data_IF_427820565975
#
_entry.id   IF_427820565975
#
_cell.length_a   1.000
_cell.length_b   1.000
_cell.length_c   1.000
_cell.angle_alpha   90.00
_cell.angle_beta   90.00
_cell.angle_gamma   90.00
#
_symmetry.space_group_name_H-M   'P 1'
#
loop_
_entity.id
_entity.type
_entity.pdbx_description
1 polymer ?
#
# COMPACT_ATOMS: atom_id res chain seq x y z
N UNK A 1 0.23 -12.25 -18.01
CA UNK A 1 1.03 -11.31 -17.54
C UNK A 1 1.82 -11.47 -15.86
N UNK A 2 2.68 -11.66 -15.92
CA UNK A 2 3.23 -11.60 -14.27
C UNK A 2 2.55 -10.61 -13.64
N UNK A 3 1.21 -11.12 -12.62
CA UNK A 3 1.30 -9.72 -11.68
C UNK A 3 2.67 -9.53 -11.12
N UNK A 4 3.18 -8.24 -11.32
CA UNK A 4 4.14 -7.52 -10.99
C UNK A 4 3.54 -7.15 -9.54
N UNK A 5 4.85 -7.86 -7.95
CA UNK A 5 4.35 -7.39 -6.85
C UNK A 5 3.58 -5.88 -6.28
N UNK A 6 2.70 -5.90 -5.81
CA UNK A 6 2.19 -4.91 -5.49
C UNK A 6 3.32 -3.78 -4.58
N UNK A 7 4.33 -4.91 -3.82
CA UNK A 7 5.84 -4.23 -3.42
C UNK A 7 6.70 -3.18 -4.30
N UNK A 8 6.86 -4.16 -5.40
CA UNK A 8 7.69 -3.36 -6.80
C UNK A 8 6.81 -2.15 -7.36
N UNK A 9 5.67 -1.89 -7.51
CA UNK A 9 4.56 -1.00 -7.89
C UNK A 9 4.53 0.18 -6.82
N UNK A 10 4.84 -0.04 -5.87
CA UNK A 10 4.96 0.90 -4.85
C UNK A 10 5.87 2.28 -4.89
N UNK A 11 7.22 0.84 -5.04
CA UNK A 11 8.53 1.74 -5.54
C UNK A 11 8.72 2.26 -6.63
N UNK A 12 7.94 1.93 -7.81
CA UNK A 12 8.15 2.12 -9.18
C UNK A 12 7.40 3.90 -8.90
N UNK A 13 6.30 4.37 -8.31
CA UNK A 13 5.76 5.35 -8.44
C UNK A 13 6.66 6.77 -8.60
N UNK A 14 6.33 6.99 -10.19
CA UNK A 14 7.38 8.72 -9.97
C UNK A 14 6.12 9.90 -10.55
N UNK A 15 5.17 9.71 -10.36
CA UNK A 15 4.13 10.36 -11.25
C UNK A 15 2.53 10.05 -10.69
N UNK A 16 1.72 10.69 -10.94
CA UNK A 16 0.37 10.32 -10.51
C UNK A 16 -0.39 9.64 -11.67
N UNK A 17 0.25 9.19 -12.53
CA UNK A 17 0.05 8.26 -13.54
C UNK A 17 0.34 6.53 -12.74
N UNK A 18 1.28 6.52 -12.33
CA UNK A 18 1.37 5.34 -11.97
C UNK A 18 1.04 5.66 -10.57
N UNK A 19 0.55 6.62 -9.95
CA UNK A 19 -0.01 6.29 -8.68
C UNK A 19 -1.41 5.78 -8.27
N UNK A 20 -2.17 6.46 -10.00
CA UNK A 20 -3.36 5.64 -9.60
C UNK A 20 -2.80 4.38 -10.82
N UNK A 21 -2.29 4.18 -11.66
CA UNK A 21 -1.87 2.57 -11.37
C UNK A 21 -2.14 1.64 -10.71
N UNK A 22 -0.95 2.09 -9.58
CA UNK A 22 -1.02 2.02 -8.06
C UNK A 22 -2.28 1.37 -7.89
N UNK A 23 -3.16 2.48 -7.49
CA UNK A 23 -4.16 2.21 -6.60
C UNK A 23 -5.19 1.56 -7.35
N UNK A 24 -4.91 1.23 -8.53
CA UNK A 24 -5.87 0.10 -9.28
C UNK A 24 -5.69 -1.18 -9.21
N UNK A 25 -4.02 -1.32 -8.87
CA UNK A 25 -3.71 -2.79 -8.75
C UNK A 25 -4.26 -3.39 -7.40
N UNK A 26 -3.62 -2.02 -6.45
CA UNK A 26 -3.92 -2.64 -4.70
C UNK A 26 -5.80 -3.33 -4.88
N UNK A 27 -6.67 -2.20 -5.40
CA UNK A 27 -7.83 -2.81 -5.83
C UNK A 27 -7.90 -4.22 -5.67
N UNK A 28 -7.55 -4.47 -7.23
CA UNK A 28 -8.00 -5.24 -7.86
C UNK A 28 -7.25 -7.15 -6.80
N UNK A 29 -6.13 -6.51 -6.35
CA UNK A 29 -5.51 -7.53 -4.86
C UNK A 29 -6.58 -7.97 -4.42
N UNK A 30 -7.30 -6.88 -3.40
CA UNK A 30 -8.43 -6.66 -2.59
C UNK A 30 -9.34 -7.21 -3.01
N UNK A 31 -9.55 -7.19 -4.02
CA UNK A 31 -11.21 -8.56 -4.63
C UNK A 31 -10.69 -9.64 -4.58
N UNK A 32 -9.43 -10.10 -5.44
CA UNK A 32 -9.04 -11.46 -5.42
C UNK A 32 -8.77 -11.68 -4.13
N UNK A 33 -8.03 -11.51 -2.89
CA UNK A 33 -7.84 -12.08 -1.69
C UNK A 33 -9.45 -12.50 -1.06
N UNK A 34 -10.40 -11.74 -1.50
CA UNK A 34 -11.71 -11.59 -0.94
C UNK A 34 -12.46 -12.68 -1.70
N UNK A 35 -12.40 -13.07 -2.82
CA UNK A 35 -12.93 -14.15 -4.10
C UNK A 35 -12.09 -15.44 -3.30
N UNK A 36 -11.51 -15.67 -3.21
CA UNK A 36 -10.23 -16.91 -2.80
C UNK A 36 -10.31 -17.36 -1.08
N UNK A 37 -11.05 -16.33 -0.61
CA UNK A 37 -11.60 -16.80 1.03
C UNK A 37 -10.18 -16.29 1.59
N UNK A 38 -8.72 -16.33 1.86
CA UNK A 38 -8.00 -16.31 1.85
C UNK A 38 -7.40 -14.96 2.81
N UNK A 39 -7.59 -14.86 4.09
CA UNK A 39 -7.03 -14.07 5.02
C UNK A 39 -5.86 -13.79 4.71
N UNK A 40 -5.20 -15.11 4.53
CA UNK A 40 -3.21 -14.51 4.29
C UNK A 40 -2.90 -13.57 3.64
N UNK A 41 -3.16 -12.95 2.98
CA UNK A 41 -2.28 -12.20 1.76
C UNK A 41 -2.67 -10.86 2.30
N UNK A 42 -3.58 -10.35 3.43
CA UNK A 42 -4.10 -9.34 4.08
C UNK A 42 -4.16 -9.20 5.26
N UNK A 43 -3.19 -7.93 6.21
CA UNK A 43 -3.47 -7.96 7.25
C UNK A 43 -4.72 -7.33 8.31
N UNK A 44 -5.37 -6.30 7.36
CA UNK A 44 -6.37 -5.63 7.35
C UNK A 44 -7.69 -6.22 6.88
N UNK A 45 -8.46 -6.73 7.55
CA UNK A 45 -9.98 -7.10 6.76
C UNK A 45 -10.82 -6.71 6.66
N UNK A 46 -11.02 -5.18 7.40
CA UNK A 46 -11.74 -4.14 7.03
C UNK A 46 -11.48 -3.19 6.57
N UNK A 47 -12.17 -2.23 6.10
CA UNK A 47 -12.21 -0.85 5.19
C UNK A 47 -11.66 -0.08 6.76
N UNK A 48 -12.11 -0.01 7.71
CA UNK A 48 -11.57 0.85 9.02
C UNK A 48 -10.16 0.64 9.21
N UNK A 49 -9.85 -0.80 9.59
CA UNK A 49 -8.76 -1.04 9.58
C UNK A 49 -7.45 -1.06 8.91
N UNK A 50 -8.26 -1.11 8.00
CA UNK A 50 -7.24 -0.84 6.49
C UNK A 50 -6.58 0.75 6.53
N UNK A 51 -7.64 1.75 6.38
CA UNK A 51 -7.82 3.10 6.83
C UNK A 51 -6.48 3.55 7.91
N UNK A 52 -7.34 2.56 9.38
CA UNK A 52 -6.94 3.03 10.37
C UNK A 52 -4.78 2.71 10.27
N UNK A 53 -4.71 1.51 10.13
CA UNK A 53 -3.09 0.98 9.41
C UNK A 53 -2.59 2.00 8.70
N UNK A 54 -2.91 2.46 7.86
CA UNK A 54 -2.41 3.34 6.91
C UNK A 54 -1.80 4.67 8.03
N UNK A 55 -3.24 5.36 8.10
CA UNK A 55 -2.63 6.10 9.38
C UNK A 55 -2.06 6.53 10.23
N UNK A 56 -1.32 5.54 11.00
CA UNK A 56 -0.58 4.97 11.90
C UNK A 56 0.87 4.76 11.34
N UNK A 57 0.90 4.19 10.50
CA UNK A 57 2.50 4.47 9.70
C UNK A 57 2.29 5.59 9.27
N UNK A 58 1.83 5.85 8.67
CA UNK A 58 1.44 7.38 8.26
C UNK A 58 1.90 8.25 9.19
N UNK A 59 1.84 7.87 10.62
CA UNK A 59 2.26 9.23 10.85
C UNK A 59 3.38 8.97 11.67
N UNK A 60 3.50 7.55 12.06
CA UNK A 60 4.67 6.76 12.76
C UNK A 60 6.36 7.21 11.71
N UNK A 61 6.15 7.25 10.15
CA UNK A 61 6.92 7.51 8.97
C UNK A 61 6.84 8.89 9.32
N UNK A 62 6.84 10.08 9.90
CA UNK A 62 6.59 11.00 8.76
C UNK A 62 7.77 11.84 8.72
N UNK A 63 9.21 11.58 9.90
CA UNK A 63 10.52 11.79 10.09
C UNK A 63 11.47 10.89 9.03
N UNK A 64 10.58 9.44 8.75
CA UNK A 64 11.05 8.45 8.50
C UNK A 64 11.37 7.47 9.63
N UNK A 65 11.34 6.06 9.32
CA UNK A 65 12.09 4.53 9.78
C UNK A 65 13.56 4.15 9.76
N UNK A 66 13.88 3.43 10.97
CA UNK A 66 14.96 2.82 10.93
C UNK A 66 15.17 2.18 9.57
N UNK A 67 14.33 1.81 8.91
CA UNK A 67 14.74 0.96 7.34
C UNK A 67 13.74 1.70 6.69
N UNK A 68 12.80 3.04 7.00
CA UNK A 68 12.48 3.25 5.81
C UNK A 68 12.92 4.65 5.49
N UNK A 69 13.15 5.50 4.43
CA UNK A 69 13.21 6.87 4.16
C UNK A 69 12.47 7.46 3.45
N UNK A 70 11.79 8.43 3.61
CA UNK A 70 10.64 9.34 3.08
C UNK A 70 10.90 9.50 1.61
N UNK A 71 10.42 9.60 1.10
CA UNK A 71 10.72 9.98 -0.30
C UNK A 71 9.97 11.01 -0.47
N UNK A 72 10.97 12.08 -1.59
CA UNK A 72 10.23 13.51 -1.69
C UNK A 72 8.89 13.70 -2.44
N UNK A 73 8.92 12.50 -3.73
CA UNK A 73 7.45 12.36 -4.20
C UNK A 73 6.44 12.10 -3.77
N UNK A 74 5.51 13.10 -3.36
CA UNK A 74 4.27 12.99 -2.94
C UNK A 74 3.18 12.16 -3.36
N UNK A 75 3.50 11.29 -4.47
CA UNK A 75 2.71 10.37 -5.18
C UNK A 75 3.37 8.73 -4.43
N UNK A 76 4.49 9.06 -4.48
CA UNK A 76 5.26 7.60 -3.69
C UNK A 76 4.81 7.09 -2.28
N UNK A 77 4.86 8.61 -2.14
CA UNK A 77 4.59 9.07 -0.49
C UNK A 77 2.89 8.56 -0.09
N UNK A 78 2.01 8.62 -0.96
CA UNK A 78 0.75 8.18 -0.72
C UNK A 78 0.58 6.84 -1.31
N UNK A 79 1.29 6.24 -2.34
CA UNK A 79 1.33 5.12 -2.86
C UNK A 79 1.88 4.12 -1.32
N UNK A 80 2.75 4.38 -0.26
CA UNK A 80 3.28 3.87 0.71
C UNK A 80 2.56 3.81 1.93
N UNK A 81 2.27 5.01 2.04
CA UNK A 81 0.73 5.12 3.49
C UNK A 81 -0.23 3.90 3.03
N UNK A 82 -0.58 4.32 1.85
CA UNK A 82 -1.78 3.16 0.93
C UNK A 82 -1.44 1.30 1.29
N UNK A 83 -0.47 1.48 0.71
CA UNK A 83 0.88 -0.30 0.64
C UNK A 83 0.47 -0.76 2.22
N UNK A 84 0.78 0.51 3.35
CA UNK A 84 1.08 0.11 4.44
C UNK A 84 -0.44 -0.21 5.28
N UNK A 85 -1.64 0.27 4.92
CA UNK A 85 -2.66 -0.25 5.34
C UNK A 85 -3.10 -1.47 4.99
N UNK A 86 -2.55 -2.21 3.74
CA UNK A 86 -2.39 -3.54 3.59
C UNK A 86 -1.70 -4.49 4.28
N UNK A 87 -0.41 -4.10 4.75
CA UNK A 87 0.67 -4.83 5.41
C UNK A 87 0.83 -4.68 7.07
N UNK A 88 0.28 -3.60 7.55
CA UNK A 88 0.79 -3.19 9.08
C UNK A 88 -0.06 -3.82 9.39
N UNK A 89 0.72 -4.49 10.87
CA UNK A 89 -0.64 -5.16 11.80
C UNK A 89 -1.25 -3.97 12.72
#
# INVERSE_FOLDING_TARGET
>A
MKNEDLFELVNKVEDEDDFLDFINELSEDRIKSLQKKSSEDWENDTIEDFFERAHEWGVASKEGLRYYEKPQNPWKRCAQILYMGKIYE
#
